data_IF_318073558366
#
_entry.id   IF_318073558366
#
_cell.length_a   1.000
_cell.length_b   1.000
_cell.length_c   1.000
_cell.angle_alpha   90.00
_cell.angle_beta   90.00
_cell.angle_gamma   90.00
#
_symmetry.space_group_name_H-M   'P 1'
#
loop_
_entity.id
_entity.type
_entity.pdbx_description
1 polymer ?
#
# COMPACT_ATOMS: atom_id res chain seq x y z
N UNK A 1 -5.45 -4.54 -3.68
CA UNK A 1 -4.62 -5.48 -2.51
C UNK A 1 -3.34 -5.73 -3.88
N UNK A 2 -3.15 -6.99 -3.84
CA UNK A 2 -1.74 -7.54 -4.88
C UNK A 2 -1.72 -7.02 -6.16
N UNK A 3 -2.95 -7.01 -7.21
CA UNK A 3 -3.70 -6.31 -8.24
C UNK A 3 -2.93 -4.74 -8.68
N UNK A 4 -3.68 -4.25 -7.37
CA UNK A 4 -3.42 -2.83 -7.25
C UNK A 4 -1.78 -2.42 -7.28
N UNK A 5 -1.56 -3.07 -6.17
CA UNK A 5 0.24 -2.54 -6.48
C UNK A 5 0.99 -2.97 -7.34
N UNK A 6 0.83 -4.04 -8.03
CA UNK A 6 0.80 -3.94 -9.55
C UNK A 6 0.41 -3.08 -10.64
N UNK A 7 -0.64 -2.78 -10.58
CA UNK A 7 -0.63 -1.12 -11.43
C UNK A 7 -0.06 -0.20 -11.19
N UNK A 8 -0.11 -0.14 -9.24
CA UNK A 8 0.76 1.24 -9.15
C UNK A 8 2.40 1.10 -9.91
N UNK A 9 2.92 0.27 -9.64
CA UNK A 9 3.95 0.02 -10.02
C UNK A 9 4.27 -0.14 -11.64
N UNK A 10 3.24 -0.81 -12.60
CA UNK A 10 3.61 -0.37 -13.88
C UNK A 10 2.98 1.07 -14.45
N UNK A 11 2.44 2.12 -13.56
CA UNK A 11 1.98 3.68 -13.56
C UNK A 11 3.51 4.34 -13.46
N UNK A 12 3.89 3.32 -12.27
CA UNK A 12 5.49 4.16 -12.10
C UNK A 12 6.32 3.70 -13.09
N UNK A 13 6.06 2.67 -14.00
CA UNK A 13 7.28 2.48 -15.06
C UNK A 13 6.72 3.59 -16.38
N UNK A 14 5.24 3.60 -16.55
CA UNK A 14 4.86 4.41 -17.95
C UNK A 14 5.20 6.21 -17.62
N UNK A 15 5.08 6.11 -15.80
CA UNK A 15 5.30 7.91 -16.03
C UNK A 15 6.79 8.17 -16.00
N UNK A 16 7.80 6.86 -15.57
CA UNK A 16 9.30 7.19 -15.65
C UNK A 16 9.58 7.17 -17.39
N UNK A 17 8.97 6.15 -18.55
CA UNK A 17 9.10 6.26 -19.88
C UNK A 17 8.80 7.90 -19.98
N UNK A 18 7.24 8.02 -19.72
CA UNK A 18 7.12 9.23 -20.44
C UNK A 18 7.61 10.58 -20.07
N UNK A 19 8.84 10.51 -19.15
CA UNK A 19 9.19 11.69 -18.79
C UNK A 19 10.81 11.37 -19.69
N UNK A 20 10.91 10.72 -20.50
CA UNK A 20 12.11 10.07 -21.36
C UNK A 20 13.17 9.26 -20.01
N UNK A 21 12.80 8.94 -18.90
CA UNK A 21 13.83 8.25 -18.08
C UNK A 21 13.78 6.75 -18.61
N UNK A 22 14.31 6.06 -17.56
CA UNK A 22 14.90 4.79 -18.53
C UNK A 22 14.27 4.02 -16.97
N UNK A 23 13.83 3.16 -17.17
CA UNK A 23 13.08 1.71 -15.89
C UNK A 23 14.46 0.96 -15.90
N UNK A 24 15.01 0.54 -15.11
CA UNK A 24 15.81 -0.21 -14.24
C UNK A 24 15.05 -1.24 -13.39
N UNK A 25 14.77 -2.72 -13.62
CA UNK A 25 14.38 -3.14 -12.65
C UNK A 25 15.60 -3.83 -11.97
N UNK A 26 14.61 -4.31 -10.61
CA UNK A 26 15.93 -4.97 -9.27
C UNK A 26 15.21 -6.25 -8.87
N UNK A 27 15.98 -7.10 -8.52
CA UNK A 27 15.17 -8.24 -7.91
C UNK A 27 14.48 -7.98 -6.63
N UNK A 28 13.08 -8.54 -6.91
CA UNK A 28 11.66 -8.45 -5.39
C UNK A 28 12.23 -9.29 -4.95
N UNK A 29 12.48 -8.69 -3.46
CA UNK A 29 12.70 -9.67 -2.07
C UNK A 29 11.20 -10.72 -2.05
N UNK A 30 11.87 -11.74 -1.33
CA UNK A 30 10.68 -12.36 -1.08
C UNK A 30 10.14 -11.86 0.42
N UNK A 31 9.02 -12.17 0.89
CA UNK A 31 8.45 -11.54 2.07
C UNK A 31 9.30 -12.44 3.31
N UNK A 32 9.23 -11.62 4.44
CA UNK A 32 10.18 -12.04 5.32
C UNK A 32 9.63 -13.21 6.18
N UNK A 33 8.30 -13.32 6.18
CA UNK A 33 7.44 -14.69 6.65
C UNK A 33 6.73 -15.35 5.58
N UNK A 34 6.85 -16.53 5.73
CA UNK A 34 5.68 -17.65 4.82
C UNK A 34 4.57 -17.91 5.49
N UNK A 35 4.64 -17.37 6.84
CA UNK A 35 3.17 -17.89 7.78
C UNK A 35 2.81 -16.87 8.27
N UNK A 36 1.64 -16.06 7.99
CA UNK A 36 1.46 -14.95 8.61
C UNK A 36 0.33 -15.09 9.87
N UNK A 37 -0.10 -15.90 10.76
CA UNK A 37 -0.59 -16.50 11.72
C UNK A 37 -2.48 -16.51 11.64
N UNK A 38 -2.70 -15.32 11.80
CA UNK A 38 -4.05 -15.33 11.70
C UNK A 38 -4.40 -13.56 11.19
N UNK A 39 -6.10 -13.35 11.01
CA UNK A 39 -6.21 -12.36 10.25
C UNK A 39 -5.79 -11.43 11.13
N UNK A 40 -5.74 -11.06 12.33
CA UNK A 40 -5.67 -9.62 12.63
C UNK A 40 -3.81 -9.33 12.49
N UNK A 41 -3.12 -10.58 12.57
CA UNK A 41 -1.43 -10.34 12.49
C UNK A 41 -1.12 -10.26 10.95
N UNK A 42 -2.34 -10.32 10.00
CA UNK A 42 -1.68 -10.17 8.53
C UNK A 42 -2.11 -8.88 8.34
N UNK A 43 -3.67 -8.15 8.91
CA UNK A 43 -3.60 -7.08 8.48
C UNK A 43 -3.10 -6.41 9.03
N UNK A 44 -2.33 -6.20 10.22
CA UNK A 44 -1.68 -5.60 11.34
C UNK A 44 -0.43 -5.38 9.89
N UNK A 45 0.08 -6.68 9.79
CA UNK A 45 1.13 -6.53 9.16
C UNK A 45 1.37 -5.50 7.15
N UNK A 46 0.35 -6.14 6.36
CA UNK A 46 -0.26 -5.21 5.61
C UNK A 46 -0.09 -3.48 6.01
N UNK A 47 -0.95 -3.17 7.65
CA UNK A 47 -1.10 -2.15 7.45
C UNK A 47 0.23 -1.13 7.51
N UNK A 48 1.58 -1.89 8.64
CA UNK A 48 2.65 -1.62 8.48
C UNK A 48 3.67 -1.16 7.30
N UNK A 49 3.38 -2.17 6.05
CA UNK A 49 3.94 -2.29 5.03
C UNK A 49 3.07 -0.91 4.16
N UNK A 50 1.79 -0.95 4.34
CA UNK A 50 1.22 0.74 3.50
C UNK A 50 1.82 1.63 4.05
N UNK A 51 1.99 2.11 4.93
CA UNK A 51 2.94 2.94 5.81
C UNK A 51 4.42 3.01 5.66
N UNK A 52 5.19 2.05 5.32
CA UNK A 52 6.32 2.00 4.94
C UNK A 52 6.19 2.58 2.84
N UNK A 53 5.83 2.07 2.05
CA UNK A 53 5.37 2.79 1.43
C UNK A 53 5.09 4.04 0.71
N UNK A 54 3.89 4.25 1.86
CA UNK A 54 3.49 5.58 2.21
C UNK A 54 4.63 6.66 2.62
N UNK A 55 5.69 6.39 3.12
CA UNK A 55 6.89 7.04 3.90
C UNK A 55 8.18 7.09 2.39
N UNK A 56 7.90 6.29 2.00
CA UNK A 56 8.72 5.92 0.47
C UNK A 56 7.90 7.13 -0.28
N UNK A 57 7.07 7.09 -0.91
CA UNK A 57 6.30 8.06 -1.55
C UNK A 57 6.69 9.28 -0.79
N UNK A 58 6.54 10.00 0.16
CA UNK A 58 6.61 11.40 0.88
C UNK A 58 8.13 11.42 0.65
N UNK A 59 8.92 10.55 0.49
CA UNK A 59 10.38 11.03 0.21
C UNK A 59 10.33 11.21 -1.11
N UNK A 60 9.64 10.68 -2.46
CA UNK A 60 10.04 10.42 -3.29
C UNK A 60 9.55 12.01 -3.99
N UNK A 61 8.48 12.56 -3.25
CA UNK A 61 7.67 13.67 -3.35
C UNK A 61 8.90 15.11 -2.89
N UNK A 62 9.39 14.60 -2.29
CA UNK A 62 10.37 15.81 -1.03
C UNK A 62 11.74 16.05 -2.37
N UNK A 63 11.61 14.72 -3.13
CA UNK A 63 12.80 14.54 -3.98
C UNK A 63 12.68 15.28 -5.36
N UNK A 64 11.32 15.30 -5.39
CA UNK A 64 10.84 15.98 -6.65
C UNK A 64 10.60 17.79 -6.21
N UNK A 65 10.00 18.18 -5.16
CA UNK A 65 10.27 19.62 -4.78
C UNK A 65 11.64 19.78 -4.18
N UNK A 66 12.82 19.04 -3.88
CA UNK A 66 13.77 19.79 -3.98
C UNK A 66 14.51 19.73 -5.43
N UNK A 67 13.94 19.33 -6.12
CA UNK A 67 14.24 19.22 -7.71
C UNK A 67 13.28 20.21 -8.28
N UNK A 68 12.47 21.04 -8.02
CA UNK A 68 12.03 22.10 -8.51
C UNK A 68 10.78 20.90 -9.96
N UNK A 69 10.22 20.14 -9.63
CA UNK A 69 9.65 19.18 -10.42
C UNK A 69 8.39 18.97 -10.36
N UNK A 70 7.45 20.09 -10.28
CA UNK A 70 6.21 20.29 -9.87
C UNK A 70 5.15 18.88 -10.92
N UNK A 71 5.39 18.67 -11.92
CA UNK A 71 4.84 17.56 -12.90
C UNK A 71 5.15 16.07 -12.15
N UNK A 72 6.08 15.91 -11.21
CA UNK A 72 6.67 14.81 -10.58
C UNK A 72 5.74 14.98 -8.96
N UNK A 73 5.57 16.24 -8.32
CA UNK A 73 5.03 16.40 -7.43
C UNK A 73 3.35 15.94 -7.26
N UNK A 74 2.91 16.59 -8.61
CA UNK A 74 1.29 16.44 -8.88
C UNK A 74 1.10 15.14 -9.19
N UNK A 75 1.68 14.32 -10.05
CA UNK A 75 1.84 13.11 -10.25
C UNK A 75 1.56 11.97 -8.90
N UNK A 76 2.64 12.09 -8.17
CA UNK A 76 2.71 11.60 -6.95
C UNK A 76 1.77 11.81 -5.91
N UNK A 77 1.06 13.13 -6.02
CA UNK A 77 -0.27 13.57 -5.34
C UNK A 77 -1.22 13.01 -5.38
N UNK A 78 -1.40 13.10 -7.01
CA UNK A 78 -3.05 12.54 -7.58
C UNK A 78 -3.12 11.17 -7.90
N UNK A 79 -2.47 10.45 -8.14
CA UNK A 79 -2.13 9.25 -8.70
C UNK A 79 -1.84 8.27 -7.58
N UNK A 80 -1.32 8.33 -5.96
CA UNK A 80 -0.29 7.42 -5.13
C UNK A 80 -0.58 7.80 -3.87
N UNK A 81 -0.61 9.02 -3.48
CA UNK A 81 -0.43 9.75 -2.13
C UNK A 81 -2.42 9.50 -1.33
N UNK A 82 -3.10 9.96 -2.39
CA UNK A 82 -4.07 9.97 -1.88
C UNK A 82 -4.98 8.34 -1.74
N UNK A 83 -4.19 7.72 -2.66
CA UNK A 83 -4.84 6.40 -1.97
C UNK A 83 -3.89 5.36 -0.99
N UNK A 84 -2.87 5.83 -1.04
CA UNK A 84 -2.40 5.24 0.16
C UNK A 84 -2.77 5.59 1.41
N UNK A 85 -3.27 6.86 1.63
CA UNK A 85 -4.71 7.63 2.76
C UNK A 85 -5.56 6.74 3.22
N UNK A 86 -6.17 6.42 2.11
CA UNK A 86 -7.15 5.59 2.31
C UNK A 86 -7.08 4.22 2.77
N UNK A 87 -6.07 3.75 1.58
CA UNK A 87 -5.60 2.20 1.98
C UNK A 87 -5.33 2.10 3.75
N UNK A 88 -4.12 3.24 3.97
CA UNK A 88 -3.65 3.25 5.47
C UNK A 88 -5.22 3.32 6.56
N UNK A 89 -6.16 3.59 6.06
CA UNK A 89 -7.27 3.97 6.83
C UNK A 89 -8.06 3.24 6.74
N UNK A 90 -8.20 2.02 5.85
CA UNK A 90 -9.22 1.04 5.68
C UNK A 90 -8.69 -0.39 6.51
N UNK A 91 -7.38 -0.29 6.60
CA UNK A 91 -6.50 -1.88 7.19
C UNK A 91 -6.10 -1.27 8.43
N UNK A 92 -6.24 0.16 9.07
CA UNK A 92 -6.44 0.50 10.38
C UNK A 92 -7.70 0.16 10.94
N UNK A 93 -8.69 0.60 10.14
CA UNK A 93 -10.04 -0.28 10.65
C UNK A 93 -10.65 -1.52 10.80
N UNK A 94 -9.34 -2.20 10.03
CA UNK A 94 -9.99 -4.08 9.84
C UNK A 94 -8.94 -4.57 10.75
N UNK A 95 -7.92 -3.56 11.70
CA UNK A 95 -7.15 -3.97 12.40
C UNK A 95 -8.02 -3.84 13.95
N UNK A 96 -8.74 -2.55 13.95
CA UNK A 96 -9.24 -2.18 14.88
C UNK A 96 -10.57 -3.01 15.18
N UNK A 97 -11.10 -3.65 13.87
CA UNK A 97 -12.68 -4.22 14.57
C UNK A 97 -12.07 -6.39 14.59
N UNK A 98 -11.09 -6.73 14.00
CA UNK A 98 -10.27 -7.84 13.98
C UNK A 98 -10.05 -7.86 15.46
N UNK A 99 -9.00 -7.12 16.50
CA UNK A 99 -8.60 -6.47 17.67
C UNK A 99 -10.18 -6.78 18.77
N UNK A 100 -10.90 -6.03 18.01
CA UNK A 100 -12.47 -5.89 19.10
C UNK A 100 -13.20 -6.94 19.08
N UNK A 101 -13.15 -8.00 18.20
CA UNK A 101 -14.05 -8.99 17.86
C UNK A 101 -13.41 -10.46 18.03
N UNK A 102 -11.80 -10.35 18.94
CA UNK A 102 -10.85 -11.75 18.85
C UNK A 102 -10.98 -12.75 17.66
N UNK A 103 -10.39 -13.88 18.08
CA UNK A 103 -10.14 -14.64 17.58
C UNK A 103 -10.90 -15.96 16.82
N UNK A 104 -11.05 -16.93 16.21
CA UNK A 104 -12.13 -17.77 15.84
C UNK A 104 -13.36 -17.27 15.51
N UNK A 105 -14.63 -17.12 16.28
CA UNK A 105 -15.75 -16.70 15.78
C UNK A 105 -15.65 -15.44 15.32
N UNK A 106 -14.72 -14.51 15.97
CA UNK A 106 -14.71 -13.13 15.80
C UNK A 106 -14.20 -12.62 13.98
N UNK A 107 -13.13 -13.58 13.92
CA UNK A 107 -12.39 -13.45 12.75
C UNK A 107 -13.38 -13.73 11.66
N UNK A 108 -14.21 -15.23 11.44
CA UNK A 108 -14.95 -15.59 10.85
C UNK A 108 -16.23 -14.64 10.54
N UNK A 109 -16.98 -14.18 11.45
CA UNK A 109 -17.48 -13.05 11.34
C UNK A 109 -17.09 -12.27 10.45
N UNK A 110 -15.92 -11.34 10.93
CA UNK A 110 -15.28 -10.30 10.44
C UNK A 110 -14.95 -10.42 8.62
N UNK A 111 -14.44 -11.76 8.72
CA UNK A 111 -15.08 -12.16 6.76
C UNK A 111 -15.65 -12.39 6.13
N UNK A 112 -16.92 -12.54 6.99
CA UNK A 112 -18.35 -12.83 6.52
C UNK A 112 -19.08 -11.13 6.23
N UNK A 113 -19.01 -10.27 7.45
CA UNK A 113 -19.81 -9.34 7.34
C UNK A 113 -19.32 -8.50 6.60
N UNK A 114 -17.57 -8.05 6.63
CA UNK A 114 -16.52 -6.89 6.37
C UNK A 114 -15.50 -7.51 4.85
N UNK A 115 -15.02 -8.11 4.97
CA UNK A 115 -14.45 -8.81 3.80
C UNK A 115 -15.40 -9.51 1.99
N UNK A 116 -16.24 -10.08 2.44
CA UNK A 116 -16.97 -10.62 1.15
C UNK A 116 -18.02 -9.72 1.18
N UNK A 117 -18.40 -8.46 1.29
CA UNK A 117 -19.09 -7.28 1.22
C UNK A 117 -18.34 -5.97 -0.32
N UNK A 118 -17.26 -6.50 -0.49
CA UNK A 118 -16.67 -6.21 -1.22
C UNK A 118 -17.15 -6.41 -2.57
#
# INVERSE_FOLDING_TARGET
MSQEETGHAELLMKYQNNRGGRVVLQDIKKPDTDDWGNGLAAMTTALKLERDVNTSLLELHKIAETNYDPHLDDFVEEELLGEQVKSIKELADYVAQLTRVGPGLGEYMFDKETLQKL
#
